data_IF_353577517457
#
_entry.id   IF_353577517457
#
_cell.length_a   1.000
_cell.length_b   1.000
_cell.length_c   1.000
_cell.angle_alpha   90.00
_cell.angle_beta   90.00
_cell.angle_gamma   90.00
#
_symmetry.space_group_name_H-M   'P 1'
#
loop_
_entity.id
_entity.type
_entity.pdbx_description
1 polymer ?
#
# COMPACT_ATOMS: atom_id res chain seq x y z
N UNK A 1 -15.69 7.92 8.34
CA UNK A 1 -15.07 8.10 9.37
C UNK A 1 -14.24 6.57 9.79
N UNK A 2 -13.10 6.63 10.33
CA UNK A 2 -12.74 5.31 9.91
C UNK A 2 -13.05 4.38 11.57
N UNK A 3 -14.05 4.99 12.42
CA UNK A 3 -14.35 3.68 13.31
C UNK A 3 -15.56 3.32 12.44
N UNK A 4 -16.04 3.36 11.86
CA UNK A 4 -17.36 2.44 11.41
C UNK A 4 -16.67 1.08 11.05
N UNK A 5 -15.58 0.46 10.97
CA UNK A 5 -15.23 -0.54 10.17
C UNK A 5 -15.29 -0.88 9.02
N UNK A 6 -16.20 0.26 8.29
CA UNK A 6 -16.07 0.26 6.57
C UNK A 6 -14.83 0.53 5.75
N UNK A 7 -14.89 -0.74 5.27
CA UNK A 7 -13.61 -0.23 4.14
C UNK A 7 -13.93 -0.24 2.72
N UNK A 8 -13.32 1.52 2.38
CA UNK A 8 -13.97 2.19 1.20
C UNK A 8 -13.50 1.53 0.01
N UNK A 9 -12.00 1.35 0.08
CA UNK A 9 -11.42 1.11 -1.34
C UNK A 9 -10.28 -0.04 -0.82
N UNK A 10 -10.03 -0.41 -1.60
CA UNK A 10 -8.66 -2.07 -1.57
C UNK A 10 -7.45 -1.26 -2.54
N UNK A 11 -6.96 -1.13 -2.17
CA UNK A 11 -5.61 -0.68 -2.86
C UNK A 11 -4.74 -1.78 -2.92
N UNK A 12 -4.13 -1.95 -3.98
CA UNK A 12 -3.91 -3.48 -4.56
C UNK A 12 -2.36 -3.14 -5.47
N UNK A 13 -1.59 -3.82 -5.62
CA UNK A 13 -0.65 -3.77 -6.50
C UNK A 13 -0.45 -3.97 -7.94
N UNK A 14 -0.08 -3.15 -9.07
CA UNK A 14 -0.27 -3.24 -10.31
C UNK A 14 0.73 -4.22 -10.77
N UNK A 15 1.35 -4.45 -10.00
CA UNK A 15 2.87 -6.07 -10.48
C UNK A 15 2.85 -7.05 -9.31
N UNK A 16 3.54 -7.89 -9.17
CA UNK A 16 4.32 -8.75 -8.65
C UNK A 16 5.52 -8.39 -8.35
N UNK A 17 6.15 -8.83 -7.02
CA UNK A 17 7.11 -8.66 -6.44
C UNK A 17 7.63 -7.86 -5.27
N UNK A 18 8.80 -7.78 -4.40
CA UNK A 18 8.90 -7.65 -3.27
C UNK A 18 8.81 -6.13 -2.51
N UNK A 19 8.02 -5.85 -1.37
CA UNK A 19 7.77 -4.70 -0.97
C UNK A 19 9.04 -4.13 -0.60
N UNK A 20 9.83 -3.31 -0.63
CA UNK A 20 11.12 -2.75 -0.43
C UNK A 20 10.81 -1.91 0.74
N UNK A 21 9.63 -1.12 0.69
CA UNK A 21 8.92 -0.85 1.46
C UNK A 21 7.30 -0.10 2.16
N UNK A 22 7.17 -0.32 3.50
CA UNK A 22 6.11 -0.09 3.87
C UNK A 22 6.05 0.67 4.82
N UNK A 23 5.30 2.05 4.97
CA UNK A 23 5.15 2.84 6.18
C UNK A 23 4.25 2.38 7.33
N UNK A 24 4.89 3.00 8.64
CA UNK A 24 5.02 2.33 9.61
C UNK A 24 3.79 2.64 10.93
N UNK A 25 2.85 3.49 10.00
CA UNK A 25 2.09 3.75 11.49
C UNK A 25 0.23 3.85 10.21
N UNK A 26 -0.74 3.62 10.82
CA UNK A 26 -1.63 3.57 10.53
C UNK A 26 -2.37 4.38 9.79
N UNK A 27 -2.05 5.60 10.31
CA UNK A 27 -2.48 7.04 9.36
C UNK A 27 -1.49 7.30 8.43
N UNK A 28 -2.05 8.05 7.66
CA UNK A 28 -1.31 8.59 6.16
C UNK A 28 -2.18 9.95 5.67
N UNK A 29 -1.75 11.03 5.21
CA UNK A 29 -1.60 11.77 4.48
C UNK A 29 -1.76 11.74 3.07
N UNK A 30 -2.96 12.49 2.42
CA UNK A 30 -2.89 12.32 0.82
C UNK A 30 -1.43 12.54 -0.02
N UNK A 31 -1.04 11.84 -0.59
CA UNK A 31 -0.02 11.74 -1.54
C UNK A 31 1.15 11.18 -0.79
N UNK A 32 1.33 11.07 0.38
CA UNK A 32 2.15 10.13 1.28
C UNK A 32 2.84 8.82 0.20
N UNK A 33 3.82 8.34 0.53
CA UNK A 33 4.23 6.89 -0.40
C UNK A 33 3.68 5.81 0.67
N UNK A 34 2.87 5.26 0.68
CA UNK A 34 2.47 3.73 2.01
C UNK A 34 3.99 2.77 1.39
N UNK A 35 3.93 2.33 0.30
CA UNK A 35 4.74 1.14 0.28
C UNK A 35 5.36 1.33 -1.29
N UNK A 36 6.46 0.53 -1.41
CA UNK A 36 7.11 0.76 -2.36
C UNK A 36 8.01 -0.69 -3.21
N UNK A 37 7.88 -1.37 -4.30
CA UNK A 37 7.18 -2.36 -4.68
C UNK A 37 9.05 -2.39 -5.63
N UNK A 38 9.73 -3.26 -5.21
CA UNK A 38 10.39 -3.69 -6.49
C UNK A 38 9.81 -5.12 -7.47
N UNK A 39 9.28 -4.14 -8.17
CA UNK A 39 8.95 -4.89 -9.50
C UNK A 39 10.12 -6.52 -9.82
N UNK A 40 9.32 -7.85 -10.17
CA UNK A 40 10.02 -9.19 -10.35
C UNK A 40 10.18 -8.99 -11.83
N UNK A 41 11.36 -9.07 -12.37
CA UNK A 41 11.11 -9.12 -14.22
C UNK A 41 11.30 -10.33 -14.83
N UNK A 42 11.50 -11.43 -14.13
CA UNK A 42 11.34 -12.86 -14.77
C UNK A 42 10.70 -13.71 -13.90
N UNK A 43 10.13 -14.72 -14.55
CA UNK A 43 10.00 -15.58 -14.06
C UNK A 43 10.71 -16.97 -13.61
#
# INVERSE_FOLDING_TARGET
DPYEGLVLSNVVSTTNGIVFFAHNAPLVIENSVVFKIIRRIHD
#
